data_IF_418018110912
#
_entry.id   IF_418018110912
#
_cell.length_a   1.000
_cell.length_b   1.000
_cell.length_c   1.000
_cell.angle_alpha   90.00
_cell.angle_beta   90.00
_cell.angle_gamma   90.00
#
_symmetry.space_group_name_H-M   'P 1'
#
loop_
_entity.id
_entity.type
_entity.pdbx_description
1 polymer ?
#
# COMPACT_ATOMS: atom_id res chain seq x y z
N UNK A 1 -29.77 -82.79 82.89
CA UNK A 1 -29.28 -81.18 83.72
C UNK A 1 -29.84 -80.39 83.11
N UNK A 2 -30.17 -79.29 83.70
CA UNK A 2 -31.00 -78.45 84.38
C UNK A 2 -31.72 -77.50 83.98
N UNK A 3 -33.08 -77.05 84.40
CA UNK A 3 -33.92 -75.89 84.20
C UNK A 3 -32.67 -74.51 84.91
N UNK A 4 -33.51 -73.29 84.36
CA UNK A 4 -33.50 -72.05 84.97
C UNK A 4 -32.16 -71.20 84.14
N UNK A 5 -32.58 -69.78 84.10
CA UNK A 5 -33.56 -68.58 84.47
C UNK A 5 -33.24 -67.64 82.75
N UNK A 6 -34.05 -67.03 83.11
CA UNK A 6 -35.17 -65.76 82.91
C UNK A 6 -34.16 -64.83 83.12
N UNK A 7 -34.42 -63.82 82.03
CA UNK A 7 -34.06 -62.49 82.21
C UNK A 7 -34.37 -61.63 81.08
N UNK A 8 -35.22 -60.73 81.28
CA UNK A 8 -35.99 -59.52 80.49
C UNK A 8 -35.01 -58.13 80.13
N UNK A 9 -34.85 -57.69 79.09
CA UNK A 9 -34.79 -56.09 78.61
C UNK A 9 -34.85 -55.98 77.40
N UNK A 10 -36.16 -55.32 77.04
CA UNK A 10 -36.45 -54.22 76.41
C UNK A 10 -35.90 -53.98 75.21
N UNK A 11 -37.48 -53.89 74.28
CA UNK A 11 -37.38 -52.38 73.26
C UNK A 11 -36.41 -51.69 72.55
N UNK A 12 -36.33 -51.62 71.42
CA UNK A 12 -36.21 -50.97 70.15
C UNK A 12 -36.92 -50.99 68.59
N UNK A 13 -38.13 -50.91 68.48
CA UNK A 13 -38.86 -50.77 67.21
C UNK A 13 -38.04 -49.61 66.42
N UNK A 14 -36.58 -50.10 65.51
CA UNK A 14 -35.95 -49.14 64.87
C UNK A 14 -37.42 -48.59 63.80
N UNK A 15 -37.96 -47.49 64.02
CA UNK A 15 -38.73 -47.02 63.10
C UNK A 15 -37.33 -46.23 62.02
N UNK A 16 -37.51 -46.87 61.04
CA UNK A 16 -36.91 -45.93 59.81
C UNK A 16 -37.76 -45.11 58.99
N UNK A 17 -37.40 -44.33 59.31
CA UNK A 17 -37.87 -42.70 59.17
C UNK A 17 -37.54 -43.03 57.40
N UNK A 18 -38.81 -43.03 56.58
CA UNK A 18 -38.21 -42.97 55.74
C UNK A 18 -38.53 -41.58 55.15
N UNK A 19 -36.88 -40.85 55.38
CA UNK A 19 -36.82 -39.33 55.02
C UNK A 19 -37.38 -38.66 54.25
N UNK A 20 -37.88 -38.42 54.14
CA UNK A 20 -38.26 -37.12 52.63
C UNK A 20 -37.19 -36.38 52.20
N UNK A 21 -36.48 -36.94 51.51
CA UNK A 21 -34.78 -36.26 51.41
C UNK A 21 -35.45 -35.42 49.73
N UNK A 22 -35.75 -34.46 49.71
CA UNK A 22 -34.76 -33.21 48.86
C UNK A 22 -35.01 -33.01 47.33
N UNK A 23 -36.68 -33.00 46.89
CA UNK A 23 -37.19 -32.84 45.89
C UNK A 23 -37.03 -30.96 45.67
N UNK A 24 -37.09 -30.45 46.69
CA UNK A 24 -36.72 -29.03 47.01
C UNK A 24 -35.02 -28.42 46.65
N UNK A 25 -34.40 -29.16 47.23
CA UNK A 25 -32.90 -28.95 46.85
C UNK A 25 -32.71 -29.00 45.25
N UNK A 26 -33.03 -30.29 44.88
CA UNK A 26 -32.36 -30.75 43.54
C UNK A 26 -33.78 -29.67 42.78
N UNK A 27 -34.31 -28.84 42.72
CA UNK A 27 -35.38 -28.45 41.76
C UNK A 27 -34.77 -26.60 41.75
N UNK A 28 -34.06 -26.44 42.96
CA UNK A 28 -33.35 -24.92 43.50
C UNK A 28 -31.91 -25.14 42.22
N UNK A 29 -31.12 -26.49 42.78
CA UNK A 29 -30.17 -27.19 42.04
C UNK A 29 -30.15 -26.75 40.69
N UNK A 30 -31.24 -27.25 39.94
CA UNK A 30 -31.82 -27.79 38.61
C UNK A 30 -31.84 -26.06 37.67
N UNK A 31 -32.70 -25.10 38.75
CA UNK A 31 -32.81 -23.82 38.35
C UNK A 31 -31.65 -23.11 38.18
N UNK A 32 -30.60 -23.28 39.32
CA UNK A 32 -29.48 -22.03 39.24
C UNK A 32 -28.99 -22.67 38.07
N UNK A 33 -28.28 -24.25 37.73
CA UNK A 33 -27.88 -24.54 36.52
C UNK A 33 -28.24 -23.97 35.71
N UNK A 34 -30.04 -24.13 34.91
CA UNK A 34 -30.56 -23.75 34.25
C UNK A 34 -30.49 -21.98 33.71
N UNK A 35 -30.71 -21.43 34.84
CA UNK A 35 -30.38 -20.03 34.72
C UNK A 35 -29.32 -19.72 34.21
N UNK A 36 -28.19 -20.38 34.85
CA UNK A 36 -26.47 -20.46 34.69
C UNK A 36 -26.53 -19.93 33.12
N UNK A 37 -26.85 -21.38 32.71
CA UNK A 37 -26.53 -22.00 31.22
C UNK A 37 -27.71 -21.19 30.34
N UNK A 38 -28.50 -20.75 30.49
CA UNK A 38 -29.03 -19.44 29.79
C UNK A 38 -28.40 -18.13 29.93
N UNK A 39 -27.58 -17.45 30.93
CA UNK A 39 -26.80 -17.00 31.17
C UNK A 39 -25.53 -16.80 29.89
N UNK A 40 -24.43 -18.11 30.27
CA UNK A 40 -24.12 -18.49 28.94
C UNK A 40 -24.45 -18.56 27.93
N UNK A 41 -25.09 -18.78 27.53
CA UNK A 41 -26.54 -18.66 25.93
C UNK A 41 -26.37 -17.56 25.54
N UNK A 42 -26.94 -16.46 26.52
CA UNK A 42 -27.01 -15.09 25.90
C UNK A 42 -25.41 -14.58 25.32
N UNK A 43 -24.74 -14.39 26.85
CA UNK A 43 -23.23 -14.20 26.74
C UNK A 43 -22.54 -14.54 25.25
N UNK A 44 -22.62 -16.07 25.02
CA UNK A 44 -22.04 -16.45 23.63
C UNK A 44 -23.17 -15.45 22.53
N UNK A 45 -24.18 -15.65 22.59
CA UNK A 45 -24.94 -15.06 21.30
C UNK A 45 -24.30 -13.60 21.08
N UNK A 46 -24.22 -12.79 22.25
CA UNK A 46 -24.17 -11.46 22.57
C UNK A 46 -22.50 -11.26 21.80
N UNK A 47 -21.43 -12.52 22.17
CA UNK A 47 -20.29 -12.24 21.51
C UNK A 47 -20.13 -12.64 20.47
N UNK A 48 -21.26 -13.24 19.61
CA UNK A 48 -20.95 -13.93 17.81
C UNK A 48 -21.62 -12.80 17.22
N UNK A 49 -23.03 -12.43 18.10
CA UNK A 49 -22.69 -10.80 17.24
C UNK A 49 -22.10 -9.54 16.87
N UNK A 50 -21.21 -9.38 18.27
CA UNK A 50 -19.99 -8.52 18.14
C UNK A 50 -19.22 -9.31 17.32
N UNK A 51 -18.73 -10.46 17.01
CA UNK A 51 -17.43 -11.18 16.12
C UNK A 51 -18.15 -10.92 14.61
N UNK A 52 -19.54 -10.88 14.67
CA UNK A 52 -19.90 -10.66 13.19
C UNK A 52 -19.80 -8.80 12.61
N UNK A 53 -20.29 -8.43 13.85
CA UNK A 53 -20.09 -6.93 13.75
C UNK A 53 -18.64 -6.39 13.33
N UNK A 54 -17.83 -6.96 13.68
CA UNK A 54 -15.98 -7.01 13.65
C UNK A 54 -15.74 -7.60 12.10
N UNK A 55 -16.10 -8.57 11.84
CA UNK A 55 -16.03 -8.97 10.56
C UNK A 55 -16.36 -8.31 9.26
N UNK A 56 -17.94 -8.04 9.62
CA UNK A 56 -18.36 -6.69 8.60
C UNK A 56 -17.40 -5.64 8.51
N UNK A 57 -16.97 -5.34 9.46
CA UNK A 57 -16.19 -3.68 9.27
C UNK A 57 -15.03 -4.25 8.84
N UNK A 58 -14.20 -5.55 9.26
CA UNK A 58 -13.04 -5.77 8.93
C UNK A 58 -12.73 -5.92 7.15
N UNK A 59 -14.25 -6.88 6.69
CA UNK A 59 -14.77 -7.00 5.26
C UNK A 59 -14.74 -5.52 4.28
N UNK A 60 -15.22 -4.59 5.15
CA UNK A 60 -15.24 -3.14 4.73
C UNK A 60 -14.20 -2.55 4.42
N UNK A 61 -13.35 -2.50 5.61
CA UNK A 61 -12.03 -2.17 5.54
C UNK A 61 -11.02 -2.47 4.51
N UNK A 62 -11.37 -4.06 4.34
CA UNK A 62 -10.29 -4.63 3.22
C UNK A 62 -10.84 -4.14 1.97
N UNK A 63 -12.11 -3.90 1.56
CA UNK A 63 -12.07 -3.30 0.23
C UNK A 63 -11.81 -1.76 0.19
N UNK A 64 -12.22 -0.93 1.23
CA UNK A 64 -11.36 0.40 0.77
C UNK A 64 -10.06 0.36 0.95
N UNK A 65 -9.37 -0.59 1.23
CA UNK A 65 -7.85 -0.56 1.92
C UNK A 65 -7.55 -1.24 0.04
N UNK A 66 -8.21 -2.36 -0.74
CA UNK A 66 -7.97 -2.61 -1.89
C UNK A 66 -8.29 -1.87 -2.73
N UNK A 67 -9.11 -0.97 -2.87
CA UNK A 67 -9.61 0.82 -3.80
C UNK A 67 -8.42 1.38 -3.73
N UNK A 68 -7.55 1.93 -2.30
CA UNK A 68 -6.67 2.37 -1.95
C UNK A 68 -5.58 2.69 -2.99
N UNK A 69 -5.28 0.99 -2.74
CA UNK A 69 -4.44 0.22 -2.85
C UNK A 69 -4.06 0.57 -4.43
N UNK A 70 -5.05 0.36 -5.36
CA UNK A 70 -5.55 0.27 -7.29
C UNK A 70 -5.48 1.90 -7.04
N UNK A 71 -5.86 2.88 -6.59
CA UNK A 71 -5.43 4.34 -6.68
C UNK A 71 -4.16 4.43 -6.87
N UNK A 72 -3.13 4.15 -5.53
CA UNK A 72 -2.12 4.45 -5.61
C UNK A 72 -1.11 3.54 -6.87
N UNK A 73 -1.71 2.62 -6.92
CA UNK A 73 -1.02 1.83 -8.32
C UNK A 73 -0.56 2.77 -9.21
N UNK A 74 -2.16 3.39 -9.54
CA UNK A 74 -2.56 4.42 -10.74
C UNK A 74 -1.69 5.47 -11.18
N UNK A 75 -1.66 6.31 -9.86
CA UNK A 75 -0.50 7.24 -9.37
C UNK A 75 0.48 6.92 -9.58
N UNK A 76 1.50 5.84 -9.26
CA UNK A 76 2.64 5.36 -9.33
C UNK A 76 2.88 4.88 -11.00
N UNK A 77 1.75 4.32 -11.66
CA UNK A 77 2.20 4.34 -13.01
C UNK A 77 1.91 5.92 -14.02
N UNK A 78 1.37 6.68 -13.61
CA UNK A 78 1.14 7.85 -14.53
C UNK A 78 2.62 8.70 -13.89
N UNK A 79 3.49 8.65 -12.87
CA UNK A 79 4.26 9.32 -12.31
C UNK A 79 5.80 8.56 -13.00
N UNK A 80 5.43 7.49 -13.23
CA UNK A 80 6.57 6.64 -13.74
C UNK A 80 6.81 6.76 -14.79
N UNK A 81 5.50 7.06 -15.83
CA UNK A 81 5.75 7.74 -17.72
C UNK A 81 6.66 8.90 -17.65
N UNK A 82 5.43 10.01 -16.82
CA UNK A 82 6.04 11.25 -16.68
C UNK A 82 7.48 11.58 -16.11
N UNK A 83 7.80 10.59 -14.91
CA UNK A 83 9.33 10.90 -14.45
C UNK A 83 10.15 10.45 -14.91
N UNK A 84 10.21 9.01 -16.08
CA UNK A 84 10.93 9.05 -17.15
C UNK A 84 11.38 9.66 -18.29
N UNK A 85 10.21 10.29 -18.89
CA UNK A 85 10.32 11.30 -19.74
C UNK A 85 11.19 12.07 -19.82
N UNK A 86 10.81 12.74 -18.29
CA UNK A 86 11.96 14.10 -17.64
C UNK A 86 13.09 13.94 -17.47
N UNK A 87 13.24 12.40 -17.02
CA UNK A 87 14.58 11.92 -16.87
C UNK A 87 15.79 11.47 -17.87
N UNK A 88 14.76 11.22 -18.88
CA UNK A 88 15.48 10.82 -20.45
C UNK A 88 15.87 12.53 -21.17
N UNK A 89 14.67 13.52 -21.09
CA UNK A 89 15.59 14.69 -21.15
C UNK A 89 16.38 15.14 -20.93
N UNK A 90 16.56 15.22 -19.81
CA UNK A 90 17.33 15.31 -18.79
C UNK A 90 18.73 15.04 -18.47
N UNK A 91 19.03 13.33 -19.17
CA UNK A 91 20.24 12.86 -19.63
C UNK A 91 20.73 12.94 -20.91
N UNK A 92 20.15 13.17 -21.73
CA UNK A 92 20.34 13.67 -22.99
C UNK A 92 20.36 15.35 -23.25
N UNK A 93 20.30 16.04 -22.74
CA UNK A 93 20.81 17.44 -22.49
C UNK A 93 21.74 17.39 -21.75
N UNK A 94 22.01 16.48 -21.02
CA UNK A 94 24.00 16.64 -20.39
C UNK A 94 24.48 16.31 -21.93
N UNK A 95 23.98 15.07 -21.95
CA UNK A 95 25.20 14.61 -23.12
C UNK A 95 25.51 15.46 -24.63
N UNK A 96 24.45 16.38 -24.86
CA UNK A 96 24.59 17.42 -25.83
C UNK A 96 25.79 18.44 -24.92
N UNK A 97 25.53 19.20 -23.92
CA UNK A 97 25.92 20.07 -23.02
C UNK A 97 27.43 19.24 -22.92
N UNK A 98 28.24 18.18 -22.69
CA UNK A 98 29.34 17.32 -22.72
C UNK A 98 29.58 17.20 -23.80
N UNK A 99 29.00 16.93 -24.78
CA UNK A 99 29.79 17.30 -26.16
C UNK A 99 30.33 17.69 -26.54
N UNK A 100 29.44 18.88 -26.49
CA UNK A 100 29.92 20.29 -26.82
C UNK A 100 31.24 21.10 -26.63
N UNK A 101 30.97 21.01 -24.86
CA UNK A 101 32.16 21.24 -23.70
C UNK A 101 33.34 20.39 -24.37
N UNK A 102 33.63 19.60 -24.48
CA UNK A 102 34.68 18.59 -25.14
C UNK A 102 34.96 18.87 -26.61
N UNK A 103 34.05 19.28 -27.01
CA UNK A 103 34.42 19.36 -28.68
C UNK A 103 35.13 20.76 -28.82
N UNK A 104 35.17 21.51 -27.51
CA UNK A 104 35.56 23.29 -27.46
C UNK A 104 34.35 23.92 -28.86
N UNK A 105 33.44 23.11 -28.90
CA UNK A 105 32.10 24.10 -29.32
C UNK A 105 31.54 24.81 -29.41
N UNK A 106 30.77 25.86 -29.57
CA UNK A 106 30.06 26.62 -29.36
C UNK A 106 28.00 26.71 -29.57
N UNK A 107 27.28 26.48 -28.62
CA UNK A 107 26.33 26.06 -29.26
C UNK A 107 25.40 27.01 -30.23
N UNK A 108 24.43 26.65 -30.89
CA UNK A 108 23.58 27.42 -31.72
C UNK A 108 23.01 28.65 -31.19
N UNK A 109 23.77 29.79 -31.33
CA UNK A 109 23.57 31.36 -30.77
C UNK A 109 24.82 31.75 -29.94
N UNK A 110 25.81 31.11 -30.24
CA UNK A 110 27.03 31.14 -30.11
C UNK A 110 27.46 31.98 -28.35
N UNK A 111 26.24 30.82 -27.68
CA UNK A 111 26.27 31.15 -26.06
C UNK A 111 27.08 29.62 -25.82
N UNK A 112 27.79 30.05 -24.75
CA UNK A 112 28.36 28.32 -23.77
C UNK A 112 27.39 27.49 -22.91
N UNK A 113 27.45 26.29 -22.97
CA UNK A 113 26.42 25.40 -22.75
C UNK A 113 25.66 25.92 -21.34
N UNK A 114 26.82 26.66 -19.94
CA UNK A 114 26.24 26.96 -18.91
C UNK A 114 25.78 28.36 -19.23
N UNK A 115 25.89 29.15 -20.47
CA UNK A 115 25.51 30.80 -19.79
C UNK A 115 23.81 30.67 -20.72
N UNK A 116 22.84 29.77 -20.40
CA UNK A 116 21.89 30.41 -20.62
C UNK A 116 20.62 31.09 -19.49
N UNK A 117 21.15 31.33 -18.63
CA UNK A 117 21.11 31.94 -17.48
C UNK A 117 19.74 33.20 -17.76
N UNK A 118 18.57 33.44 -17.69
CA UNK A 118 17.98 34.79 -18.47
C UNK A 118 16.63 34.32 -20.09
N UNK A 119 17.38 32.83 -20.39
CA UNK A 119 17.03 33.20 -22.23
C UNK A 119 15.20 32.31 -21.79
N UNK A 120 14.78 32.92 -22.66
CA UNK A 120 13.19 32.20 -22.78
C UNK A 120 13.33 30.75 -23.01
N UNK A 121 11.92 29.93 -22.11
CA UNK A 121 12.26 27.89 -22.13
C UNK A 121 12.43 27.57 -23.23
N UNK A 122 11.24 28.30 -24.12
CA UNK A 122 11.17 27.88 -25.26
C UNK A 122 12.37 27.85 -26.43
N UNK A 123 13.18 29.12 -26.80
CA UNK A 123 14.13 29.27 -26.91
C UNK A 123 15.15 28.34 -26.68
N UNK A 124 15.80 28.19 -25.35
CA UNK A 124 16.24 26.91 -24.97
C UNK A 124 16.16 25.52 -25.17
N UNK A 125 15.16 25.57 -24.84
CA UNK A 125 14.90 24.15 -25.56
C UNK A 125 14.96 24.17 -27.39
N UNK A 126 14.42 25.05 -27.91
CA UNK A 126 14.75 24.96 -29.20
C UNK A 126 16.55 24.71 -29.87
N UNK A 127 17.64 25.57 -29.17
CA UNK A 127 18.89 25.78 -28.93
C UNK A 127 19.03 23.97 -28.39
N UNK A 128 18.87 23.65 -27.98
CA UNK A 128 19.23 22.10 -27.78
C UNK A 128 19.01 21.10 -28.55
N UNK A 129 17.68 21.40 -29.25
CA UNK A 129 17.06 20.43 -30.33
C UNK A 129 17.87 20.58 -31.42
N UNK A 130 18.52 21.68 -32.17
CA UNK A 130 19.13 22.43 -32.58
C UNK A 130 20.76 21.94 -32.90
N UNK A 131 20.87 21.76 -31.80
CA UNK A 131 22.78 21.10 -31.20
C UNK A 131 22.42 19.74 -31.58
N UNK A 132 21.73 19.05 -30.63
CA UNK A 132 21.36 17.99 -30.89
C UNK A 132 21.62 17.38 -32.27
N UNK A 133 20.74 17.67 -33.31
CA UNK A 133 20.59 17.66 -34.69
C UNK A 133 21.95 17.82 -35.17
N UNK A 134 23.00 18.93 -35.02
CA UNK A 134 23.83 18.94 -35.64
C UNK A 134 24.81 18.04 -34.98
N UNK A 135 25.22 17.24 -33.96
CA UNK A 135 26.21 16.60 -33.90
C UNK A 135 26.10 14.92 -35.02
N UNK A 136 26.94 14.70 -35.40
CA UNK A 136 27.04 13.41 -36.25
C UNK A 136 27.40 12.38 -35.21
N UNK A 137 26.67 11.02 -36.24
CA UNK A 137 27.70 9.62 -35.58
C UNK A 137 28.98 9.53 -35.29
N UNK A 138 29.58 10.22 -36.42
CA UNK A 138 31.18 10.02 -36.66
C UNK A 138 31.87 10.96 -35.38
N UNK A 139 30.93 12.02 -34.91
CA UNK A 139 31.96 12.85 -34.27
C UNK A 139 31.61 12.01 -32.23
N UNK A 140 30.27 11.15 -32.21
CA UNK A 140 30.47 10.13 -31.05
C UNK A 140 31.21 9.04 -30.88
N UNK A 141 31.04 8.60 -32.40
CA UNK A 141 31.94 7.17 -32.56
C UNK A 141 33.39 7.35 -32.59
N UNK A 142 33.81 8.64 -32.90
CA UNK A 142 35.51 8.99 -33.06
C UNK A 142 36.21 9.98 -31.92
N UNK A 143 35.52 10.71 -30.91
CA UNK A 143 36.05 11.32 -30.08
C UNK A 143 35.58 11.14 -28.60
N UNK A 144 34.35 10.11 -28.40
CA UNK A 144 33.54 10.16 -27.17
C UNK A 144 33.49 8.46 -26.83
N UNK A 145 33.91 7.40 -28.33
CA UNK A 145 33.91 5.83 -28.55
C UNK A 145 32.01 5.52 -28.21
N UNK A 146 31.13 6.48 -27.81
CA UNK A 146 30.23 6.42 -27.83
C UNK A 146 29.15 5.14 -29.09
N UNK A 147 28.56 4.30 -28.28
CA UNK A 147 27.98 3.57 -29.38
C UNK A 147 26.97 4.23 -30.21
N UNK A 148 26.43 3.65 -31.34
CA UNK A 148 25.45 3.94 -32.03
C UNK A 148 24.18 3.91 -32.22
N UNK A 149 24.02 3.61 -30.78
CA UNK A 149 22.30 3.64 -29.51
C UNK A 149 22.64 5.18 -29.32
N UNK A 150 23.68 5.64 -28.88
CA UNK A 150 23.33 7.10 -27.94
C UNK A 150 23.37 8.07 -28.72
N UNK A 151 23.75 7.71 -30.66
CA UNK A 151 23.21 9.20 -31.54
C UNK A 151 21.59 9.11 -31.98
N UNK A 152 21.67 7.70 -32.38
CA UNK A 152 19.81 6.78 -32.36
C UNK A 152 19.32 7.67 -30.87
N UNK A 153 19.24 7.91 -29.61
CA UNK A 153 18.55 8.44 -28.99
C UNK A 153 18.44 9.78 -28.56
N UNK A 154 20.13 10.53 -29.03
CA UNK A 154 20.01 12.09 -29.63
C UNK A 154 18.93 12.09 -30.80
N UNK A 155 18.92 11.72 -31.57
CA UNK A 155 18.19 11.96 -32.44
C UNK A 155 16.41 12.13 -32.28
N UNK A 156 16.10 10.99 -31.74
CA UNK A 156 14.93 10.76 -30.91
C UNK A 156 14.63 11.88 -29.82
N UNK A 157 15.61 12.76 -29.47
CA UNK A 157 15.60 13.44 -28.23
C UNK A 157 14.36 14.45 -29.30
N UNK A 158 14.31 14.71 -30.35
CA UNK A 158 13.07 15.84 -31.03
C UNK A 158 11.85 15.19 -30.16
N UNK A 159 11.09 13.86 -30.25
CA UNK A 159 10.23 13.13 -30.05
C UNK A 159 9.87 13.47 -28.12
N UNK A 160 11.17 13.24 -27.12
CA UNK A 160 11.28 13.28 -26.07
C UNK A 160 10.87 15.02 -25.84
N UNK A 161 11.21 16.12 -26.45
CA UNK A 161 11.42 17.14 -25.70
C UNK A 161 10.13 17.67 -26.63
N UNK A 162 9.13 17.37 -27.17
CA UNK A 162 8.24 17.51 -27.39
C UNK A 162 7.07 17.15 -26.11
N UNK A 163 7.26 16.01 -25.63
CA UNK A 163 6.36 15.44 -25.10
C UNK A 163 6.60 16.21 -23.93
N UNK A 164 8.32 16.44 -23.52
CA UNK A 164 8.47 17.16 -22.12
C UNK A 164 7.79 18.58 -21.82
N UNK A 165 7.89 19.26 -23.28
CA UNK A 165 7.11 20.38 -23.02
C UNK A 165 5.39 20.19 -22.80
N UNK A 166 5.01 19.47 -23.65
CA UNK A 166 3.44 19.30 -23.41
C UNK A 166 3.46 18.73 -21.86
N UNK A 167 4.03 17.68 -21.35
CA UNK A 167 3.80 17.18 -19.92
C UNK A 167 4.00 18.39 -18.87
N UNK A 168 5.43 19.27 -19.11
CA UNK A 168 5.53 20.04 -18.03
C UNK A 168 4.55 21.43 -17.91
N UNK A 169 4.05 21.53 -19.44
CA UNK A 169 3.21 22.93 -19.59
C UNK A 169 1.41 22.17 -19.01
N UNK A 170 1.03 20.82 -19.01
CA UNK A 170 0.44 20.46 -18.55
C UNK A 170 0.69 20.48 -16.59
N UNK A 171 1.07 20.30 -16.21
CA UNK A 171 1.79 20.50 -14.86
C UNK A 171 1.86 21.55 -14.26
N UNK A 172 2.34 22.37 -14.87
CA UNK A 172 2.50 24.35 -14.25
C UNK A 172 0.49 24.82 -14.52
N UNK A 173 0.21 24.26 -15.52
CA UNK A 173 -1.24 24.84 -15.70
C UNK A 173 -2.46 23.58 -14.30
N UNK A 174 -1.67 22.75 -14.10
CA UNK A 174 -2.64 22.11 -12.83
C UNK A 174 -2.34 23.05 -11.71
N UNK A 175 -0.31 23.12 -11.69
CA UNK A 175 -0.14 23.93 -10.03
C UNK A 175 -1.03 25.32 -10.20
N UNK A 176 -1.32 25.95 -11.23
CA UNK A 176 -1.50 27.85 -10.98
C UNK A 176 -3.11 27.77 -10.92
N UNK A 177 -3.73 26.61 -10.60
CA UNK A 177 -5.13 26.45 -10.67
C UNK A 177 -5.36 26.15 -8.98
N UNK A 178 -4.74 26.11 -8.18
CA UNK A 178 -5.04 25.63 -6.92
C UNK A 178 -4.11 26.96 -5.81
#
# INVERSE_FOLDING_TARGET
MSLRDVAVSTVMRSKRSIGILDESNTDILTSNVCQKYSATLKALHASNELLEGKARKLSNNTVLLELDVMKAQRHIKAVHGELLMTWQADILTRLVEVVYERSGWKMPGGITARSHEGMDEAKVTLMYRTAARKIKKETLRRRFNLSVQYYLALQRYDEVSYLFIESFAGLWSSLRLT
#
